data_IF_888430855017
#
_entry.id   IF_888430855017
#
_cell.length_a   1.000
_cell.length_b   1.000
_cell.length_c   1.000
_cell.angle_alpha   90.00
_cell.angle_beta   90.00
_cell.angle_gamma   90.00
#
_symmetry.space_group_name_H-M   'P 1'
#
loop_
_entity.id
_entity.type
_entity.pdbx_description
1 polymer ?
#
# COMPACT_ATOMS: atom_id res chain seq x y z
N UNK A 1 -15.07 6.98 11.88
CA UNK A 1 -14.06 5.81 12.41
C UNK A 1 -14.86 4.63 12.46
N UNK A 2 -14.26 3.49 11.35
CA UNK A 2 -14.53 2.17 11.57
C UNK A 2 -13.84 1.69 12.76
N UNK A 3 -15.22 0.96 13.35
CA UNK A 3 -14.43 0.33 14.76
C UNK A 3 -13.75 -1.10 14.36
N UNK A 4 -12.62 -1.00 14.72
CA UNK A 4 -11.62 -1.80 14.14
C UNK A 4 -11.44 -3.14 15.21
N UNK A 5 -12.37 -3.15 15.82
CA UNK A 5 -12.55 -4.67 17.28
C UNK A 5 -13.57 -5.41 16.60
N UNK A 6 -14.42 -5.10 15.90
CA UNK A 6 -15.83 -6.10 15.31
C UNK A 6 -15.30 -7.56 15.23
N UNK A 7 -14.31 -7.91 14.70
CA UNK A 7 -13.91 -9.13 14.42
C UNK A 7 -12.15 -9.43 14.98
N UNK A 8 -12.25 -9.61 16.17
CA UNK A 8 -11.20 -10.09 17.01
C UNK A 8 -10.79 -11.48 17.03
N UNK A 9 -11.68 -12.39 16.38
CA UNK A 9 -11.52 -13.83 16.21
C UNK A 9 -11.28 -14.69 15.09
N UNK A 10 -11.46 -13.35 13.75
CA UNK A 10 -10.79 -14.38 12.71
C UNK A 10 -10.25 -13.09 12.01
N UNK A 11 -8.90 -12.63 11.26
CA UNK A 11 -8.76 -11.89 10.62
C UNK A 11 -9.15 -11.78 9.03
N UNK A 12 -9.67 -13.03 8.75
CA UNK A 12 -10.26 -13.50 7.11
C UNK A 12 -12.35 -12.76 7.81
N UNK A 13 -12.59 -12.46 8.39
CA UNK A 13 -13.85 -12.33 8.24
C UNK A 13 -13.81 -10.77 8.34
N UNK A 14 -12.85 -10.06 8.54
CA UNK A 14 -12.69 -8.79 8.34
C UNK A 14 -12.75 -8.34 6.75
N UNK A 15 -12.23 -9.25 5.96
CA UNK A 15 -11.50 -8.72 4.57
C UNK A 15 -12.73 -9.20 3.91
N UNK A 16 -14.03 -9.91 3.84
CA UNK A 16 -15.34 -10.17 3.81
C UNK A 16 -16.53 -9.49 4.21
N UNK A 17 -16.46 -8.87 5.38
CA UNK A 17 -17.49 -8.16 5.92
C UNK A 17 -18.03 -7.02 5.79
N UNK A 18 -19.21 -6.89 5.63
CA UNK A 18 -19.87 -5.49 6.02
C UNK A 18 -19.58 -4.69 7.03
N UNK A 19 -20.38 -3.68 6.94
CA UNK A 19 -20.59 -2.86 8.59
C UNK A 19 -21.40 -3.40 9.14
N UNK A 20 -21.67 -3.57 10.89
CA UNK A 20 -22.98 -3.79 11.73
C UNK A 20 -24.04 -2.64 10.95
N UNK A 21 -25.56 -3.78 10.86
CA UNK A 21 -26.32 -3.28 9.98
C UNK A 21 -26.61 -3.39 8.85
N UNK A 22 -25.75 -3.52 7.79
CA UNK A 22 -25.65 -3.96 6.24
C UNK A 22 -25.84 -4.84 6.38
N UNK A 23 -27.20 -4.99 5.67
CA UNK A 23 -27.67 -6.16 4.68
C UNK A 23 -26.41 -7.16 3.53
N UNK A 24 -26.95 -8.32 3.54
CA UNK A 24 -26.27 -9.23 2.87
C UNK A 24 -26.05 -8.62 1.02
N UNK A 25 -27.31 -8.51 0.82
CA UNK A 25 -26.98 -7.43 -0.37
C UNK A 25 -27.01 -6.36 -0.48
N UNK A 26 -26.49 -5.43 0.08
CA UNK A 26 -26.00 -4.46 0.52
C UNK A 26 -24.66 -4.55 0.47
N UNK A 27 -24.19 -5.42 0.59
CA UNK A 27 -22.26 -5.81 0.93
C UNK A 27 -21.96 -6.43 -0.15
N UNK A 28 -22.68 -7.10 -0.71
CA UNK A 28 -22.70 -7.35 -2.57
C UNK A 28 -22.56 -6.19 -3.42
N UNK A 29 -23.92 -5.21 -3.23
CA UNK A 29 -23.68 -4.29 -4.48
C UNK A 29 -22.54 -3.38 -4.25
N UNK A 30 -22.14 -2.94 -2.84
CA UNK A 30 -20.83 -2.50 -2.71
C UNK A 30 -19.69 -2.84 -3.24
N UNK A 31 -19.50 -4.36 -3.00
CA UNK A 31 -18.49 -5.43 -3.51
C UNK A 31 -18.58 -4.85 -5.17
N UNK A 32 -19.75 -5.52 -5.64
CA UNK A 32 -19.74 -5.38 -7.05
C UNK A 32 -19.34 -3.78 -7.84
N UNK A 33 -19.90 -2.75 -7.36
CA UNK A 33 -19.48 -1.43 -7.41
C UNK A 33 -17.97 -1.23 -7.10
N UNK A 34 -17.53 -1.72 -6.13
CA UNK A 34 -16.12 -1.40 -5.91
C UNK A 34 -15.09 -1.83 -7.00
N UNK A 35 -15.47 -3.35 -7.42
CA UNK A 35 -14.64 -4.14 -8.61
C UNK A 35 -15.15 -3.57 -9.75
N UNK A 36 -16.06 -2.83 -10.04
CA UNK A 36 -16.18 -1.78 -11.63
C UNK A 36 -15.77 -0.57 -11.09
N UNK A 37 -15.49 -0.18 -9.92
CA UNK A 37 -14.74 1.23 -10.01
C UNK A 37 -13.19 1.27 -9.66
N UNK A 38 -12.88 -0.10 -9.16
CA UNK A 38 -11.42 -0.50 -8.95
C UNK A 38 -10.52 -0.33 -11.22
N UNK A 39 -11.49 -1.37 -11.92
CA UNK A 39 -11.56 -1.41 -13.10
C UNK A 39 -11.76 -0.34 -13.97
N UNK A 40 -12.29 0.37 -14.11
CA UNK A 40 -12.46 1.99 -14.40
C UNK A 40 -11.11 2.95 -13.69
N UNK A 41 -10.37 2.41 -12.71
CA UNK A 41 -9.67 3.33 -11.80
C UNK A 41 -8.39 2.97 -12.88
N UNK A 42 -8.25 1.74 -12.93
CA UNK A 42 -6.50 1.30 -13.77
C UNK A 42 -6.74 1.37 -15.43
N UNK A 43 -7.88 1.53 -15.87
CA UNK A 43 -8.27 2.03 -17.10
C UNK A 43 -7.90 3.73 -17.06
N UNK A 44 -8.29 4.33 -16.45
CA UNK A 44 -7.98 5.68 -16.05
C UNK A 44 -6.43 5.84 -16.30
N UNK A 45 -5.45 5.36 -15.27
CA UNK A 45 -4.48 4.94 -15.18
C UNK A 45 -3.75 4.42 -16.26
N UNK A 46 -3.97 3.70 -16.86
CA UNK A 46 -3.31 3.19 -18.05
C UNK A 46 -3.75 4.31 -19.15
N UNK A 47 -4.20 4.99 -19.27
CA UNK A 47 -4.64 6.12 -20.28
C UNK A 47 -3.57 7.38 -19.57
N UNK A 48 -2.92 7.30 -18.65
CA UNK A 48 -2.27 8.70 -17.91
C UNK A 48 -3.24 9.52 -17.14
N UNK A 49 -4.99 9.03 -17.26
CA UNK A 49 -5.58 9.94 -16.54
C UNK A 49 -5.77 9.62 -14.92
N UNK A 50 -4.38 10.26 -14.36
CA UNK A 50 -4.04 10.01 -12.86
C UNK A 50 -5.54 10.77 -12.38
N UNK A 51 -5.89 11.99 -12.48
CA UNK A 51 -6.00 13.00 -11.83
C UNK A 51 -7.48 12.55 -12.07
N UNK A 52 -8.44 12.18 -13.15
CA UNK A 52 -9.86 10.88 -13.05
C UNK A 52 -9.81 9.93 -12.19
N UNK A 53 -8.69 8.87 -12.30
CA UNK A 53 -8.40 7.52 -11.85
C UNK A 53 -8.66 8.14 -9.90
N UNK A 54 -7.48 9.33 -9.43
CA UNK A 54 -7.97 9.71 -8.52
C UNK A 54 -9.51 10.19 -7.54
N UNK A 55 -10.17 10.63 -8.66
CA UNK A 55 -11.60 10.62 -8.67
C UNK A 55 -12.35 9.49 -8.34
N UNK A 56 -11.96 8.91 -8.91
CA UNK A 56 -12.91 7.75 -9.62
C UNK A 56 -12.67 6.69 -7.85
N UNK A 57 -11.52 6.46 -7.54
CA UNK A 57 -10.87 6.01 -6.19
C UNK A 57 -11.40 6.34 -5.06
N UNK A 58 -11.36 7.54 -5.02
CA UNK A 58 -12.06 8.77 -3.81
C UNK A 58 -13.41 8.40 -3.69
N UNK A 59 -14.53 8.68 -5.01
CA UNK A 59 -15.44 8.36 -4.75
C UNK A 59 -16.20 6.89 -4.58
N UNK A 60 -15.48 5.77 -5.00
CA UNK A 60 -15.79 4.16 -4.45
C UNK A 60 -15.24 4.01 -2.81
N UNK A 61 -14.58 4.76 -2.56
CA UNK A 61 -14.28 4.65 -1.21
C UNK A 61 -15.21 5.21 -0.19
N UNK A 62 -15.57 6.48 -0.56
CA UNK A 62 -16.85 7.22 -0.15
C UNK A 62 -18.09 6.33 -0.05
N UNK A 63 -18.37 5.40 -0.94
CA UNK A 63 -19.34 4.65 -1.30
C UNK A 63 -19.63 3.63 -0.39
N UNK A 64 -18.08 2.88 -0.24
CA UNK A 64 -17.69 1.88 0.56
C UNK A 64 -17.15 2.07 1.94
N UNK A 65 -17.36 3.43 2.40
CA UNK A 65 -16.94 3.25 3.94
C UNK A 65 -18.19 3.37 4.55
N UNK A 66 -19.20 3.20 4.29
CA UNK A 66 -21.28 2.84 5.13
C UNK A 66 -21.56 1.44 5.19
N UNK A 67 -20.67 0.58 4.42
CA UNK A 67 -21.35 -0.52 4.29
C UNK A 67 -20.03 -1.53 4.15
N UNK A 68 -19.22 -1.80 3.63
CA UNK A 68 -17.89 -2.38 3.88
C UNK A 68 -16.86 -2.05 4.96
N UNK A 69 -16.41 -2.93 5.64
CA UNK A 69 -15.42 -2.88 6.59
C UNK A 69 -14.41 -1.97 6.10
N UNK A 70 -13.71 -1.38 6.69
CA UNK A 70 -12.53 -0.57 6.21
C UNK A 70 -11.69 -1.19 6.11
N UNK A 71 -11.52 -2.77 6.23
CA UNK A 71 -10.66 -3.55 5.89
C UNK A 71 -10.89 -4.50 5.04
N UNK A 72 -11.89 -4.52 4.38
CA UNK A 72 -12.19 -5.30 3.23
C UNK A 72 -11.37 -5.17 2.28
N UNK A 73 -11.40 -6.28 1.58
CA UNK A 73 -10.58 -6.58 0.27
C UNK A 73 -10.80 -5.80 -0.40
N UNK A 74 -12.08 -5.30 -1.01
CA UNK A 74 -12.00 -4.09 -2.13
C UNK A 74 -11.70 -3.27 -1.76
N UNK A 75 -11.95 -2.67 -0.06
CA UNK A 75 -11.45 -1.40 0.41
C UNK A 75 -10.01 -0.69 -0.09
N UNK A 76 -9.26 -2.23 0.55
CA UNK A 76 -8.06 -2.00 0.45
C UNK A 76 -7.25 -2.32 -0.92
N UNK A 77 -7.57 -2.72 -1.84
CA UNK A 77 -7.37 -3.14 -2.88
C UNK A 77 -7.55 -1.53 -3.91
N UNK A 78 -9.24 -0.94 -3.33
CA UNK A 78 -9.02 0.62 -3.69
C UNK A 78 -8.18 1.43 -3.18
N UNK A 79 -7.85 1.28 -1.95
CA UNK A 79 -6.87 2.20 -1.35
C UNK A 79 -5.55 2.40 -1.42
N UNK A 80 -4.94 0.71 -1.91
CA UNK A 80 -3.91 0.70 -2.72
C UNK A 80 -3.64 1.64 -3.71
N UNK A 81 -4.91 1.19 -5.09
CA UNK A 81 -4.76 2.83 -6.01
C UNK A 81 -4.56 3.96 -5.65
N UNK A 82 -4.74 4.76 -4.40
CA UNK A 82 -4.20 5.30 -4.08
C UNK A 82 -2.72 5.83 -4.60
N UNK A 83 -1.99 5.14 -3.95
CA UNK A 83 -0.63 4.99 -4.09
C UNK A 83 -0.22 4.97 -5.20
N UNK A 84 -0.91 4.10 -6.13
CA UNK A 84 -0.28 4.53 -7.75
C UNK A 84 -0.41 5.66 -8.52
N UNK A 85 -1.88 6.09 -8.37
CA UNK A 85 -2.63 7.29 -8.49
C UNK A 85 -1.66 8.64 -8.33
N UNK A 86 -1.32 8.59 -6.54
CA UNK A 86 -0.43 9.67 -6.71
C UNK A 86 1.33 9.74 -7.02
N UNK A 87 1.69 8.14 -7.43
CA UNK A 87 3.09 8.31 -7.70
C UNK A 87 2.73 8.36 -9.52
N UNK A 88 1.82 8.41 -10.16
CA UNK A 88 1.26 8.92 -11.83
C UNK A 88 1.48 10.67 -11.84
N UNK A 89 0.83 11.03 -10.37
CA UNK A 89 0.92 12.39 -10.61
C UNK A 89 2.03 13.35 -9.90
N UNK A 90 2.95 12.46 -9.70
CA UNK A 90 4.86 12.88 -9.19
C UNK A 90 4.29 13.53 -7.53
N UNK A 91 3.15 13.50 -7.07
CA UNK A 91 3.25 13.74 -5.35
C UNK A 91 3.63 12.27 -4.45
N UNK A 92 4.58 12.00 -4.32
CA UNK A 92 5.83 11.69 -3.45
C UNK A 92 5.32 11.73 -2.30
N UNK A 93 4.82 12.87 -1.61
CA UNK A 93 4.54 12.51 0.14
C UNK A 93 3.12 12.12 -0.24
N UNK A 94 2.03 12.20 -0.76
CA UNK A 94 0.60 11.56 -1.08
C UNK A 94 0.88 10.54 -1.09
N UNK A 95 2.01 9.56 -2.01
CA UNK A 95 2.20 7.97 -2.26
C UNK A 95 2.17 7.64 -1.09
N UNK A 96 3.56 8.02 -0.65
CA UNK A 96 3.92 7.67 0.89
C UNK A 96 2.80 7.20 1.93
N UNK A 97 2.20 8.49 2.12
CA UNK A 97 0.81 8.27 3.10
C UNK A 97 -0.05 7.90 2.69
N UNK A 98 -0.30 7.14 1.48
CA UNK A 98 -1.03 6.54 0.80
C UNK A 98 -0.56 5.13 1.40
N UNK A 99 0.68 4.55 1.02
CA UNK A 99 1.21 3.04 1.55
C UNK A 99 1.23 2.93 2.87
N UNK A 100 1.75 3.91 3.72
CA UNK A 100 1.75 3.50 4.98
C UNK A 100 0.45 3.32 5.46
N UNK A 101 -0.58 3.58 5.06
CA UNK A 101 -1.83 3.48 6.06
C UNK A 101 -2.34 1.89 5.69
N UNK A 102 -1.83 1.52 4.62
CA UNK A 102 -1.90 -0.03 4.31
C UNK A 102 -1.45 -0.87 5.42
N UNK A 103 -0.41 -0.65 5.72
CA UNK A 103 0.95 -1.12 6.54
C UNK A 103 0.15 -2.01 8.05
N UNK A 104 -0.58 -1.14 9.00
CA UNK A 104 -1.38 -1.75 9.88
C UNK A 104 -2.09 -2.88 9.38
N UNK A 105 -3.28 -2.46 8.53
CA UNK A 105 -4.14 -3.59 7.68
C UNK A 105 -3.40 -4.87 7.36
N UNK A 106 -2.48 -5.05 6.51
CA UNK A 106 -1.65 -5.69 5.83
C UNK A 106 -1.00 -7.04 7.19
N UNK A 107 -0.28 -6.05 8.18
CA UNK A 107 0.29 -6.85 9.30
C UNK A 107 -0.59 -7.59 9.95
N UNK A 108 -1.58 -6.86 10.34
CA UNK A 108 -2.39 -7.79 10.83
C UNK A 108 -3.56 -8.98 10.54
N UNK A 109 -3.61 -8.71 9.23
CA UNK A 109 -4.29 -9.56 8.37
C UNK A 109 -3.45 -10.76 7.49
N UNK A 110 -2.49 -10.76 6.96
CA UNK A 110 -1.56 -11.32 5.80
C UNK A 110 -0.43 -12.03 7.48
N UNK A 111 -0.37 -13.81 6.94
CA UNK A 111 0.08 -14.62 7.61
C UNK A 111 1.93 -13.64 7.39
N UNK A 112 2.61 -13.70 8.57
CA UNK A 112 4.12 -13.05 8.52
C UNK A 112 5.02 -12.93 7.39
N UNK A 113 4.84 -14.23 6.90
CA UNK A 113 5.91 -14.52 5.80
C UNK A 113 4.83 -14.97 4.09
N UNK A 114 3.74 -13.56 4.23
CA UNK A 114 3.19 -13.27 3.33
C UNK A 114 4.06 -12.74 1.86
N UNK A 115 4.00 -13.02 0.85
CA UNK A 115 4.68 -12.92 -0.38
C UNK A 115 4.53 -11.09 -0.26
N UNK A 116 2.76 -10.48 -0.53
CA UNK A 116 2.57 -9.30 -0.48
C UNK A 116 2.76 -8.31 0.84
N UNK A 117 3.25 -8.99 1.88
CA UNK A 117 4.01 -8.03 2.72
C UNK A 117 5.21 -7.64 2.53
N UNK A 118 5.98 -8.59 2.16
CA UNK A 118 7.59 -8.42 1.46
C UNK A 118 7.43 -7.36 0.52
N UNK A 119 6.70 -7.32 -0.33
CA UNK A 119 6.34 -6.24 -1.48
C UNK A 119 6.00 -4.76 -1.18
N UNK A 120 5.15 -5.22 -0.30
CA UNK A 120 4.50 -3.69 0.41
C UNK A 120 5.62 -3.26 1.38
N UNK A 121 6.28 -3.25 1.96
CA UNK A 121 7.43 -3.41 3.18
C UNK A 121 8.54 -2.61 2.05
N UNK A 122 8.83 -3.66 1.08
CA UNK A 122 10.00 -3.24 0.29
C UNK A 122 9.67 -1.89 -0.62
N UNK A 123 8.38 -1.67 -0.83
CA UNK A 123 7.65 -0.86 -1.92
C UNK A 123 7.59 1.03 -0.77
N UNK A 124 7.45 0.53 0.01
CA UNK A 124 7.50 1.69 1.02
C UNK A 124 8.53 2.15 1.44
N UNK A 125 9.65 1.34 1.60
CA UNK A 125 11.13 1.53 1.83
C UNK A 125 11.49 2.60 0.19
N UNK A 126 11.47 2.14 -0.78
CA UNK A 126 11.58 2.80 -1.97
C UNK A 126 10.92 4.18 -2.09
N UNK A 127 9.63 4.19 -1.62
CA UNK A 127 8.82 5.50 -2.02
C UNK A 127 9.59 6.86 -0.41
N UNK A 128 9.82 5.98 0.55
CA UNK A 128 10.93 6.60 1.68
C UNK A 128 12.36 7.04 0.88
N UNK A 129 12.94 6.35 0.25
CA UNK A 129 14.23 6.34 -0.10
C UNK A 129 14.09 8.06 -1.53
N UNK A 130 13.01 7.73 -2.69
CA UNK A 130 12.88 8.60 -3.54
C UNK A 130 12.25 9.97 -3.05
N UNK A 131 11.22 10.03 -1.88
CA UNK A 131 11.03 11.21 -1.14
C UNK A 131 12.61 12.05 -0.13
N UNK A 132 13.22 11.10 0.16
CA UNK A 132 14.17 11.25 1.26
C UNK A 132 15.18 11.81 0.09
N UNK A 133 15.32 11.54 -1.06
CA UNK A 133 16.23 12.11 -1.89
C UNK A 133 15.90 13.50 -2.41
N UNK A 134 14.69 13.38 -2.50
CA UNK A 134 14.35 14.55 -3.59
C UNK A 134 14.65 15.48 -2.38
N UNK A 135 13.84 15.72 -1.07
CA UNK A 135 14.09 16.61 -0.40
C UNK A 135 15.37 17.07 0.53
N UNK A 136 16.67 16.08 0.11
CA UNK A 136 17.96 15.66 0.67
C UNK A 136 17.71 15.84 2.43
N UNK A 137 16.63 14.86 2.84
CA UNK A 137 16.43 14.65 4.05
C UNK A 137 16.75 13.47 4.64
N UNK A 138 18.16 13.32 5.39
CA UNK A 138 18.66 12.20 6.03
C UNK A 138 17.87 11.74 7.12
N UNK A 139 16.88 12.24 7.98
CA UNK A 139 15.79 11.32 8.52
C UNK A 139 14.88 10.20 7.65
N UNK A 140 14.88 11.01 6.52
CA UNK A 140 14.12 10.75 5.77
C UNK A 140 14.31 8.77 5.20
N UNK A 141 15.63 9.52 4.35
CA UNK A 141 17.31 8.63 4.19
C UNK A 141 17.05 6.91 5.04
N UNK A 142 17.37 7.23 6.64
CA UNK A 142 17.68 6.68 7.44
C UNK A 142 16.37 5.71 8.24
N UNK A 143 15.15 6.24 7.89
CA UNK A 143 14.15 5.57 8.06
C UNK A 143 13.56 4.45 6.62
N UNK A 144 14.00 5.18 5.49
CA UNK A 144 14.17 4.50 4.39
C UNK A 144 14.78 3.26 4.54
N UNK A 145 16.30 3.39 4.89
CA UNK A 145 17.03 2.00 5.27
C UNK A 145 16.63 1.03 6.14
N UNK A 146 15.75 1.69 6.99
CA UNK A 146 15.29 0.33 7.93
C UNK A 146 14.05 -0.24 7.60
N UNK A 147 13.18 0.56 6.74
CA UNK A 147 12.20 -0.04 6.29
C UNK A 147 12.90 -1.02 5.14
N UNK A 148 13.65 -0.96 3.95
CA UNK A 148 13.89 -1.48 3.26
C UNK A 148 14.90 -2.66 3.77
N UNK A 149 15.13 -2.48 5.04
CA UNK A 149 16.51 -4.16 5.47
C UNK A 149 15.42 -5.07 5.78
N UNK A 150 14.43 -4.18 6.42
CA UNK A 150 12.85 -5.78 6.68
C UNK A 150 12.12 -5.94 5.19
N UNK A 151 12.09 -5.22 4.35
CA UNK A 151 11.49 -5.58 2.90
C UNK A 151 12.08 -6.94 2.40
N UNK A 152 13.85 -6.70 2.58
CA UNK A 152 14.71 -7.31 2.01
C UNK A 152 14.83 -8.98 2.50
N UNK A 153 14.86 -8.54 3.87
CA UNK A 153 14.86 -9.81 4.44
C UNK A 153 13.79 -10.64 4.12
N UNK A 154 12.25 -9.80 3.96
CA UNK A 154 11.26 -10.90 3.71
C UNK A 154 10.95 -11.79 2.43
N UNK A 155 11.55 -10.56 1.98
CA UNK A 155 11.86 -11.14 0.25
C UNK A 155 12.56 -12.13 -0.03
N UNK A 156 13.75 -12.27 1.16
CA UNK A 156 14.80 -13.32 1.24
C UNK A 156 14.04 -14.78 1.45
N UNK A 157 12.87 -14.84 2.58
CA UNK A 157 12.09 -15.57 2.99
C UNK A 157 11.03 -16.05 1.60
N UNK A 158 10.53 -15.50 1.36
CA UNK A 158 9.51 -15.72 0.71
C UNK A 158 9.59 -15.75 -0.67
N UNK A 159 10.67 -15.32 -1.71
CA UNK A 159 11.17 -15.69 -2.99
C UNK A 159 12.59 -16.29 -2.96
N UNK A 160 13.07 -16.26 -1.46
CA UNK A 160 14.78 -16.80 -1.88
C UNK A 160 15.72 -16.03 -2.11
N UNK A 161 16.83 -16.37 -1.95
CA UNK A 161 17.79 -14.92 -1.95
C UNK A 161 18.47 -14.65 -3.79
N UNK A 162 18.64 -15.63 -4.18
CA UNK A 162 18.56 -15.56 -6.39
C UNK A 162 17.30 -14.81 -6.71
N UNK A 163 16.02 -14.58 -6.42
CA UNK A 163 14.71 -14.61 -7.33
C UNK A 163 15.51 -13.12 -7.33
N UNK A 164 15.06 -12.77 -8.72
CA UNK A 164 15.79 -11.11 -9.15
C UNK A 164 14.98 -10.49 -8.58
N UNK A 165 13.77 -10.06 -7.79
CA UNK A 165 13.18 -9.26 -7.18
C UNK A 165 13.95 -9.13 -6.08
N UNK A 166 14.16 -10.42 -5.03
CA UNK A 166 14.95 -9.76 -4.05
C UNK A 166 16.36 -9.60 -4.26
N UNK A 167 16.46 -9.89 -5.72
CA UNK A 167 18.54 -9.27 -5.87
C UNK A 167 18.38 -7.55 -6.06
N UNK A 168 17.26 -7.14 -6.70
CA UNK A 168 16.37 -5.64 -7.18
C UNK A 168 16.13 -5.02 -5.76
N UNK A 169 16.06 -5.53 -5.01
CA UNK A 169 15.68 -5.24 -3.11
C UNK A 169 17.22 -4.84 -2.31
N UNK A 170 18.02 -6.13 -2.67
CA UNK A 170 19.16 -5.95 -2.17
C UNK A 170 20.19 -4.40 -2.75
N UNK A 171 20.00 -4.27 -4.18
CA UNK A 171 20.87 -3.44 -4.93
C UNK A 171 20.09 -2.06 -4.71
N UNK A 172 18.74 -1.82 -4.35
CA UNK A 172 18.01 -0.63 -3.88
C UNK A 172 18.73 -0.50 -2.77
N UNK A 173 18.56 -1.12 -1.52
CA UNK A 173 18.86 -0.90 -0.13
C UNK A 173 20.60 -0.53 -0.04
N UNK A 174 21.76 -1.53 -0.72
CA UNK A 174 22.54 -0.54 -1.04
C UNK A 174 22.90 0.39 -1.45
N UNK A 175 22.39 0.92 -2.93
CA UNK A 175 21.71 2.57 -2.90
C UNK A 175 21.90 3.45 -2.13
N UNK A 176 20.33 3.21 -1.46
CA UNK A 176 19.99 3.79 -0.40
C UNK A 176 21.62 4.31 0.76
N UNK A 177 21.91 3.42 1.27
CA UNK A 177 23.40 3.18 1.94
C UNK A 177 24.10 4.45 1.59
N UNK A 178 24.31 4.11 0.47
CA UNK A 178 25.53 4.83 -0.31
C UNK A 178 24.98 6.65 -0.46
N UNK A 179 23.84 6.65 -0.94
CA UNK A 179 23.27 8.03 -0.84
C UNK A 179 23.51 8.88 0.45
N UNK A 180 23.07 8.05 1.91
CA UNK A 180 23.23 8.65 2.87
C UNK A 180 24.58 8.72 3.40
N UNK A 181 25.26 8.00 3.08
CA UNK A 181 26.51 8.45 3.49
C UNK A 181 27.46 9.66 3.02
N UNK A 182 27.10 9.34 1.56
CA UNK A 182 27.63 10.92 0.63
C UNK A 182 26.86 12.33 1.33
N UNK A 183 25.52 11.93 1.76
CA UNK A 183 24.84 13.04 2.23
C UNK A 183 25.37 13.15 3.56
N UNK A 184 25.75 12.50 4.55
CA UNK A 184 25.93 12.65 5.89
C UNK A 184 27.10 13.53 5.90
N UNK A 185 28.42 13.10 4.88
CA UNK A 185 29.59 14.39 4.59
C UNK A 185 29.51 15.06 4.12
N UNK A 186 28.58 15.68 3.62
CA UNK A 186 28.39 17.43 3.07
C UNK A 186 27.99 18.04 3.92
#
# INVERSE_FOLDING_TARGET
MCNTELYPDSPFRALEAGLEGSSPDEVRVAVERGVESLKRAKYLMDMDDWRRALVEIGSSLSRQAGILHCMHNVTLTTQEQLYYAYMGLENLPMAVEACEKLSEPYQRYLPKYHPVLGSHVFRLGTLLFQLGVFSKNCHKLSECLTVLTKGVEHLRVTHGPDHPYTQYAVATLEKAQAVLSMLSEA
#
